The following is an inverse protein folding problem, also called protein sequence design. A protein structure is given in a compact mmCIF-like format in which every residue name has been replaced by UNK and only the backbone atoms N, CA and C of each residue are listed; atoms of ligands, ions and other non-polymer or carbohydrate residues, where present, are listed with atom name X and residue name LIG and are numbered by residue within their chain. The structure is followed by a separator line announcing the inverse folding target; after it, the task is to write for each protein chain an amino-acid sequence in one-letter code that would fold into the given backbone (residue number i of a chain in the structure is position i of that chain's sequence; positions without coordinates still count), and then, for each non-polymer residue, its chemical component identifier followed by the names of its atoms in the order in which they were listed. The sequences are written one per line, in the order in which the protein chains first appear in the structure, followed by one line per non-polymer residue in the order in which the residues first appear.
data_IF_501020047813
#
_entry.id   IF_501020047813
#
_cell.length_a   1.000
_cell.length_b   1.000
_cell.length_c   1.000
_cell.angle_alpha   90.00
_cell.angle_beta   90.00
_cell.angle_gamma   90.00
#
_symmetry.space_group_name_H-M   'P 1'
#
loop_
_entity.id
_entity.type
_entity.pdbx_description
1 polymer ?
#
# COMPACT_ATOMS: atom_id res chain seq x y z
N UNK A 1 18.96 34.04 13.98
CA UNK A 1 18.37 32.78 13.14
C UNK A 1 17.34 33.02 13.41
N UNK A 2 16.29 32.66 12.31
CA UNK A 2 14.75 32.46 12.83
C UNK A 2 14.39 31.48 12.08
N UNK A 3 14.08 30.09 12.61
CA UNK A 3 13.49 29.43 12.28
C UNK A 3 11.94 29.57 11.92
N UNK A 4 11.23 29.27 10.96
CA UNK A 4 10.15 29.21 10.74
C UNK A 4 9.59 27.88 10.90
N UNK A 5 8.43 27.17 11.52
CA UNK A 5 8.30 25.74 11.45
C UNK A 5 7.19 26.08 10.89
N UNK A 6 7.56 24.97 9.81
CA UNK A 6 6.61 24.14 9.07
C UNK A 6 5.37 23.35 9.32
N UNK A 7 4.31 24.69 10.17
CA UNK A 7 3.20 24.33 10.48
C UNK A 7 2.55 23.68 9.73
N UNK A 8 1.96 22.52 9.41
CA UNK A 8 0.82 21.50 8.15
C UNK A 8 -0.23 21.81 8.63
N UNK A 9 -0.41 23.13 7.59
CA UNK A 9 -1.09 24.57 7.54
C UNK A 9 -1.85 23.82 6.05
N UNK A 10 -1.40 22.47 5.29
CA UNK A 10 -1.86 22.01 4.23
C UNK A 10 -3.36 21.65 4.02
N UNK A 11 -4.53 22.12 2.96
CA UNK A 11 -5.10 21.16 2.77
C UNK A 11 -4.92 20.03 2.67
N UNK A 12 -6.25 18.99 2.97
CA UNK A 12 -6.12 17.71 2.27
C UNK A 12 -5.75 17.39 1.02
N UNK A 13 -4.77 16.35 0.81
CA UNK A 13 -4.67 16.31 -0.91
C UNK A 13 -5.99 15.69 -1.08
N UNK A 14 -6.30 16.15 -2.59
CA UNK A 14 -7.54 15.56 -2.99
C UNK A 14 -7.24 13.92 -3.47
N UNK A 15 -8.91 13.45 -3.40
CA UNK A 15 -8.96 11.90 -4.13
C UNK A 15 -8.54 11.13 -4.86
N UNK A 16 -8.19 11.96 -5.89
CA UNK A 16 -7.42 11.79 -6.79
C UNK A 16 -5.74 11.77 -6.86
N UNK A 17 -5.30 12.23 -5.84
CA UNK A 17 -3.97 12.95 -5.45
C UNK A 17 -3.32 11.46 -5.05
N UNK A 18 -4.45 11.31 -3.60
CA UNK A 18 -4.22 10.12 -3.21
C UNK A 18 -4.36 8.76 -3.34
N UNK A 19 -5.52 8.54 -4.22
CA UNK A 19 -5.54 7.71 -4.75
C UNK A 19 -4.13 7.43 -5.90
N UNK A 20 -4.04 7.98 -6.34
CA UNK A 20 -2.54 7.99 -7.81
C UNK A 20 -1.27 7.29 -6.81
N UNK A 21 -1.35 8.12 -5.82
CA UNK A 21 -0.24 7.74 -4.46
C UNK A 21 -0.39 6.33 -4.62
N UNK A 22 -1.65 6.21 -3.95
CA UNK A 22 -1.89 4.49 -4.10
C UNK A 22 -1.75 3.51 -5.27
N UNK A 23 -2.10 4.31 -5.88
CA UNK A 23 -1.31 3.35 -7.25
C UNK A 23 -0.02 3.19 -7.76
N UNK A 24 0.58 3.98 -7.19
CA UNK A 24 2.62 4.26 -7.39
C UNK A 24 3.10 3.38 -6.31
N UNK A 25 2.25 3.56 -4.85
CA UNK A 25 2.89 2.33 -3.98
C UNK A 25 2.81 1.24 -4.59
N UNK A 26 1.51 0.98 -4.60
CA UNK A 26 1.53 -0.30 -5.13
C UNK A 26 2.30 -1.21 -6.29
N UNK A 27 2.74 -0.50 -7.52
CA UNK A 27 3.64 -0.69 -8.29
C UNK A 27 5.04 -0.50 -7.99
N UNK A 28 5.29 -0.25 -6.90
CA UNK A 28 6.81 -0.19 -6.34
C UNK A 28 6.76 -1.58 -5.61
N UNK A 29 5.47 -1.80 -4.31
CA UNK A 29 5.47 -2.81 -4.00
C UNK A 29 5.28 -4.35 -4.92
N UNK A 30 4.86 -4.06 -5.62
CA UNK A 30 4.86 -5.65 -7.08
C UNK A 30 6.54 -5.89 -7.35
N UNK A 31 7.30 -4.84 -7.64
CA UNK A 31 8.18 -5.04 -7.82
C UNK A 31 9.57 -5.67 -7.19
N UNK A 32 9.64 -4.49 -5.78
CA UNK A 32 10.78 -4.92 -4.71
C UNK A 32 10.57 -4.13 -3.62
N UNK A 33 9.84 -3.60 -3.59
CA UNK A 33 9.20 -2.17 -2.78
C UNK A 33 10.55 -1.15 -2.37
N UNK A 34 11.61 -1.40 -3.30
CA UNK A 34 12.81 -0.08 -3.20
C UNK A 34 12.47 1.09 -2.31
N UNK A 35 11.39 1.68 -2.71
CA UNK A 35 10.88 3.29 -2.34
C UNK A 35 9.70 3.58 -1.89
N UNK A 36 9.23 2.00 -1.36
CA UNK A 36 8.49 2.20 0.09
C UNK A 36 8.40 2.34 1.37
N UNK A 37 9.86 1.68 1.45
CA UNK A 37 9.82 1.50 2.84
C UNK A 37 9.36 0.87 3.95
N UNK A 38 8.41 1.19 4.69
CA UNK A 38 8.09 0.67 5.55
C UNK A 38 6.36 0.45 5.11
N UNK A 39 5.91 1.36 4.08
CA UNK A 39 5.09 1.15 3.58
C UNK A 39 4.33 0.07 2.89
N UNK A 40 3.25 -0.27 3.42
CA UNK A 40 3.10 -2.03 3.69
C UNK A 40 1.87 -2.05 2.50
N UNK A 41 1.70 -3.62 2.00
CA UNK A 41 0.35 -3.34 0.84
C UNK A 41 -1.00 -2.95 2.21
N UNK A 42 -0.93 -3.24 3.16
CA UNK A 42 -1.90 -2.64 4.03
C UNK A 42 -2.35 -1.48 4.30
N UNK A 43 -1.59 -0.53 3.97
CA UNK A 43 -1.43 1.07 3.86
C UNK A 43 -1.67 1.39 2.56
N UNK A 44 -1.26 0.70 1.91
CA UNK A 44 -1.78 0.72 0.14
C UNK A 44 -3.40 1.04 -0.17
N UNK A 45 -4.13 -0.21 0.61
CA UNK A 45 -5.53 -0.65 0.62
C UNK A 45 -6.26 0.88 1.50
N UNK A 46 -5.57 1.11 2.70
CA UNK A 46 -5.83 1.81 3.56
C UNK A 46 -6.54 3.13 3.20
N UNK A 47 -5.31 3.49 2.63
CA UNK A 47 -4.64 5.11 1.52
C UNK A 47 -6.01 4.82 0.08
N UNK A 48 -6.39 4.14 -0.38
CA UNK A 48 -6.68 3.60 -1.67
C UNK A 48 -8.16 4.09 -1.34
N UNK A 49 -8.31 2.92 0.16
CA UNK A 49 -9.60 3.28 0.29
C UNK A 49 -10.85 4.48 0.92
N UNK A 50 -9.46 4.59 1.23
CA UNK A 50 -10.06 6.49 1.94
C UNK A 50 -10.09 7.65 0.76
N UNK A 51 -9.38 6.95 -0.04
CA UNK A 51 -9.54 7.78 -2.25
C UNK A 51 -10.56 7.11 -3.07
N UNK A 52 -11.72 6.58 -2.01
CA UNK A 52 -12.77 6.03 -3.04
C UNK A 52 -13.39 7.00 -4.13
N UNK A 53 -13.66 8.07 -2.97
CA UNK A 53 -15.07 8.68 -4.10
C UNK A 53 -16.58 8.30 -4.38
N UNK A 54 -16.81 8.88 -5.42
CA UNK A 54 -17.81 8.50 -5.80
C UNK A 54 -17.74 7.53 -6.86
N UNK A 55 -16.86 7.36 -7.22
CA UNK A 55 -16.06 5.89 -7.76
C UNK A 55 -17.22 5.03 -9.00
N UNK A 56 -17.74 6.17 -9.91
CA UNK A 56 -19.02 5.77 -10.42
C UNK A 56 -18.80 4.67 -11.78
N UNK A 57 -17.55 4.92 -12.03
CA UNK A 57 -17.41 3.09 -12.57
C UNK A 57 -16.86 1.72 -11.64
N UNK A 58 -16.49 1.75 -10.53
CA UNK A 58 -16.28 1.07 -9.28
C UNK A 58 -14.63 0.68 -9.76
N UNK A 59 -13.69 1.53 -10.46
CA UNK A 59 -12.75 1.23 -10.55
C UNK A 59 -11.55 1.58 -9.64
N UNK A 60 -12.10 2.09 -8.53
CA UNK A 60 -11.38 2.35 -7.42
C UNK A 60 -11.55 1.48 -6.41
N UNK A 61 -12.89 0.83 -6.53
CA UNK A 61 -12.95 -0.24 -5.40
C UNK A 61 -12.86 -2.17 -5.78
N UNK A 62 -12.01 -1.84 -7.42
CA UNK A 62 -11.74 -3.12 -8.23
C UNK A 62 -10.15 -3.00 -7.86
N UNK A 63 -9.62 -1.99 -7.63
CA UNK A 63 -7.92 -1.75 -7.29
C UNK A 63 -7.68 -1.86 -5.69
N UNK A 64 -8.56 -1.71 -5.04
CA UNK A 64 -8.36 -1.69 -3.81
C UNK A 64 -8.96 -3.54 -3.49
N UNK A 65 -9.61 -4.50 -3.90
CA UNK A 65 -10.21 -5.71 -4.71
C UNK A 65 -8.40 -6.40 -4.76
N UNK A 66 -7.97 -5.89 -5.77
CA UNK A 66 -6.18 -6.36 -6.23
C UNK A 66 -5.52 -5.90 -5.46
N UNK A 67 -5.27 -4.90 -4.48
CA UNK A 67 -4.00 -4.91 -3.58
C UNK A 67 -4.69 -6.21 -2.68
N UNK A 68 -6.21 -6.18 -2.05
CA UNK A 68 -5.95 -7.42 -0.79
C UNK A 68 -5.69 -8.94 -1.43
N UNK A 69 -6.26 -9.03 -2.05
CA UNK A 69 -5.60 -10.28 -3.44
C UNK A 69 -3.79 -10.58 -3.05
N UNK A 70 -3.50 -9.42 -3.72
CA UNK A 70 -1.89 -9.53 -3.39
C UNK A 70 -1.56 -9.85 -2.20
N UNK A 71 -2.19 -9.10 -1.05
CA UNK A 71 -1.60 -9.03 0.24
C UNK A 71 -1.69 -10.96 0.64
N UNK A 72 -3.02 -11.35 0.79
CA UNK A 72 -3.54 -12.75 0.47
C UNK A 72 -2.38 -13.59 0.06
N UNK A 73 -1.81 -13.29 -1.45
CA UNK A 73 -0.78 -14.15 -1.53
C UNK A 73 0.45 -14.69 -1.38
N UNK A 74 0.51 -13.35 -0.74
CA UNK A 74 1.88 -13.07 -0.09
C UNK A 74 2.24 -13.40 1.20
N UNK A 75 0.99 -13.26 2.31
CA UNK A 75 0.73 -14.09 3.63
C UNK A 75 1.23 -15.89 3.12
N UNK A 76 0.09 -16.06 2.15
CA UNK A 76 0.62 -17.47 1.66
C UNK A 76 1.64 -17.78 1.49
N UNK A 77 2.04 -17.52 0.56
CA UNK A 77 3.89 -17.67 0.46
C UNK A 77 5.08 -17.64 1.26
N UNK A 78 4.71 -17.01 2.39
CA UNK A 78 5.50 -16.69 3.37
C UNK A 78 5.36 -17.91 4.21
N UNK A 79 3.78 -18.29 4.70
CA UNK A 79 3.39 -19.44 5.72
C UNK A 79 3.96 -20.73 4.69
N UNK A 80 4.23 -20.94 3.82
CA UNK A 80 4.64 -22.11 2.14
C UNK A 80 6.01 -22.37 2.70
N UNK A 81 7.10 -21.27 2.99
CA UNK A 81 8.73 -21.05 3.00
C UNK A 81 8.94 -21.60 4.24
N UNK A 82 8.25 -22.20 5.36
CA UNK A 82 9.00 -22.92 6.66
C UNK A 82 9.96 -24.26 6.39
N UNK A 83 11.12 -23.84 6.40
CA UNK A 83 12.44 -25.06 5.93
C UNK A 83 11.78 -26.13 7.01
N UNK A 84 12.15 -27.29 5.91
CA UNK A 84 12.03 -28.42 6.76
C UNK A 84 12.85 -28.70 7.77
N UNK A 85 12.98 -28.70 9.34
CA UNK A 85 14.07 -28.96 10.12
C UNK A 85 14.23 -29.92 10.43
N UNK A 86 15.49 -29.95 9.52
CA UNK A 86 16.30 -31.38 9.50
C UNK A 86 16.62 -31.96 10.68
N UNK A 87 16.26 -32.87 11.46
CA UNK A 87 16.47 -33.83 12.38
C UNK A 87 17.38 -35.09 11.87
N UNK A 88 18.69 -34.64 11.83
CA UNK A 88 19.72 -35.66 11.87
C UNK A 88 21.15 -35.56 12.88
N UNK A 89 20.68 -35.57 14.17
CA UNK A 89 21.37 -35.81 15.11
C UNK A 89 20.58 -36.47 16.32
#
# INVERSE_FOLDING_TARGET
MIERPITDSGAPASEDLRFAAAVAAFSQQLKDGRYTGDFSLKDTEDLARGARGEDRFGLRAEFVQLVELAQSLRTTTASNSEPLKGGYN
#
